data_IF_821603101320
#
_entry.id   IF_821603101320
#
_cell.length_a   1.000
_cell.length_b   1.000
_cell.length_c   1.000
_cell.angle_alpha   90.00
_cell.angle_beta   90.00
_cell.angle_gamma   90.00
#
_symmetry.space_group_name_H-M   'P 1'
#
loop_
_entity.id
_entity.type
_entity.pdbx_description
1 polymer ?
#
# COMPACT_ATOMS: atom_id res chain seq x y z
N UNK A 1 -32.36 -46.55 53.79
CA UNK A 1 -33.25 -45.63 53.25
C UNK A 1 -33.16 -44.60 52.65
N UNK A 2 -32.74 -44.58 51.16
CA UNK A 2 -33.27 -43.81 50.66
C UNK A 2 -33.33 -42.19 50.28
N UNK A 3 -32.77 -41.61 49.02
CA UNK A 3 -32.95 -41.95 47.76
C UNK A 3 -32.54 -40.58 47.13
N UNK A 4 -31.42 -40.77 46.16
CA UNK A 4 -31.71 -39.76 44.69
C UNK A 4 -32.16 -38.51 44.53
N UNK A 5 -31.37 -37.46 43.86
CA UNK A 5 -30.92 -37.89 42.11
C UNK A 5 -29.80 -36.86 41.91
N UNK A 6 -28.66 -37.24 41.10
CA UNK A 6 -29.15 -36.81 39.75
C UNK A 6 -28.62 -35.24 39.48
N UNK A 7 -27.18 -35.20 39.42
CA UNK A 7 -27.06 -34.54 37.33
C UNK A 7 -25.77 -34.39 36.90
N UNK A 8 -25.26 -34.87 35.42
CA UNK A 8 -24.22 -34.80 35.52
C UNK A 8 -24.31 -33.39 34.52
N UNK A 9 -22.99 -33.33 33.96
CA UNK A 9 -22.58 -31.57 32.53
C UNK A 9 -22.19 -30.43 33.09
N UNK A 10 -21.17 -30.10 32.49
CA UNK A 10 -20.26 -30.28 31.56
C UNK A 10 -19.25 -29.55 31.39
N UNK A 11 -18.22 -30.23 30.79
CA UNK A 11 -17.12 -29.37 30.42
C UNK A 11 -17.24 -28.15 29.42
N UNK A 12 -16.61 -27.22 29.32
CA UNK A 12 -17.07 -25.56 27.97
C UNK A 12 -15.99 -25.18 28.25
N UNK A 13 -14.76 -25.17 27.37
CA UNK A 13 -13.64 -25.27 27.01
C UNK A 13 -14.11 -23.89 25.84
N UNK A 14 -13.93 -22.33 26.84
CA UNK A 14 -14.15 -21.25 26.02
C UNK A 14 -12.93 -21.08 25.18
N UNK A 15 -12.59 -21.69 24.13
CA UNK A 15 -11.89 -20.87 22.84
C UNK A 15 -11.92 -19.49 22.94
N UNK A 16 -11.20 -18.81 23.73
CA UNK A 16 -10.88 -17.37 23.07
C UNK A 16 -11.16 -17.23 22.16
N UNK A 17 -11.07 -17.18 20.94
CA UNK A 17 -10.89 -16.68 19.53
C UNK A 17 -10.43 -15.43 19.76
N UNK A 18 -9.64 -14.93 19.95
CA UNK A 18 -9.03 -13.63 19.51
C UNK A 18 -9.17 -12.80 18.33
N UNK A 19 -10.59 -12.40 17.78
CA UNK A 19 -10.53 -11.65 17.04
C UNK A 19 -9.63 -10.55 16.95
N UNK A 20 -8.50 -10.71 15.77
CA UNK A 20 -7.68 -9.12 15.58
C UNK A 20 -8.59 -8.39 15.02
N UNK A 21 -9.29 -7.92 15.56
CA UNK A 21 -9.72 -6.52 14.82
C UNK A 21 -8.72 -5.49 14.26
N UNK A 22 -8.40 -5.86 13.09
CA UNK A 22 -7.22 -4.98 12.92
C UNK A 22 -8.04 -3.04 12.52
N UNK A 23 -7.79 -2.38 13.40
CA UNK A 23 -8.52 -1.20 13.18
C UNK A 23 -8.37 -1.07 11.60
N UNK A 24 -8.72 -1.03 10.69
CA UNK A 24 -8.88 -0.19 9.69
C UNK A 24 -8.98 1.08 9.89
N UNK A 25 -7.64 1.83 10.10
CA UNK A 25 -7.66 3.48 10.17
C UNK A 25 -7.99 4.22 8.94
N UNK A 26 -9.24 4.24 8.63
CA UNK A 26 -9.95 5.41 7.94
C UNK A 26 -9.84 6.17 8.27
N UNK A 27 -8.82 7.53 7.73
CA UNK A 27 -7.66 8.55 7.74
C UNK A 27 -9.01 9.13 6.73
N UNK A 28 -9.70 10.13 7.98
CA UNK A 28 -10.86 11.13 6.69
C UNK A 28 -9.62 12.10 5.86
N UNK A 29 -8.12 11.72 6.06
CA UNK A 29 -7.38 13.00 5.67
C UNK A 29 -7.09 12.68 4.32
N UNK A 30 -6.35 13.40 3.58
CA UNK A 30 -5.75 12.81 2.21
C UNK A 30 -4.41 12.12 2.57
N UNK A 31 -4.40 10.96 1.68
CA UNK A 31 -3.28 10.04 1.88
C UNK A 31 -2.37 10.34 1.03
N UNK A 32 -1.28 10.25 0.93
CA UNK A 32 0.04 10.15 0.49
C UNK A 32 0.96 8.74 0.19
N UNK A 33 1.97 8.52 -0.84
CA UNK A 33 2.74 7.44 -0.06
C UNK A 33 4.08 8.22 0.04
N UNK A 34 4.53 7.41 0.89
CA UNK A 34 5.81 7.59 1.57
C UNK A 34 7.30 7.48 0.31
N UNK A 35 8.14 8.31 0.48
CA UNK A 35 9.37 8.06 0.18
C UNK A 35 10.08 6.72 0.01
N UNK A 36 10.53 6.65 -1.09
CA UNK A 36 11.27 5.37 -1.68
C UNK A 36 10.08 3.87 -1.29
N UNK A 37 9.26 3.90 -1.34
CA UNK A 37 8.15 2.99 -2.04
C UNK A 37 7.99 2.40 -3.04
N UNK A 38 7.74 1.20 -3.19
CA UNK A 38 7.09 0.62 -4.64
C UNK A 38 5.81 0.94 -4.79
N UNK A 39 5.00 0.69 -5.81
CA UNK A 39 3.90 0.32 -6.18
C UNK A 39 4.08 -0.20 -8.03
N UNK A 40 3.16 -1.41 -7.64
CA UNK A 40 3.00 -2.85 -8.87
C UNK A 40 1.92 -3.34 -9.20
N UNK A 41 2.12 -3.34 -10.22
CA UNK A 41 0.94 -3.73 -11.00
C UNK A 41 0.17 -5.12 -10.41
N UNK A 42 1.10 -6.16 -9.49
CA UNK A 42 0.57 -6.97 -8.77
C UNK A 42 1.65 -7.44 -7.54
N UNK A 43 0.40 -7.97 -6.55
CA UNK A 43 0.85 -8.32 -5.24
C UNK A 43 2.62 -8.58 -5.07
N UNK A 44 2.45 -10.03 -6.28
CA UNK A 44 3.90 -10.77 -6.26
C UNK A 44 4.98 -10.02 -6.68
N UNK A 45 5.23 -9.23 -8.09
CA UNK A 45 5.74 -8.29 -8.42
C UNK A 45 6.18 -7.19 -7.23
N UNK A 46 5.39 -6.96 -6.03
CA UNK A 46 5.95 -5.83 -5.04
C UNK A 46 6.49 -6.85 -4.06
N UNK A 47 6.13 -7.90 -3.45
CA UNK A 47 6.83 -8.80 -2.92
C UNK A 47 8.32 -8.76 -3.41
N UNK A 48 8.67 -9.57 -4.80
CA UNK A 48 9.48 -10.12 -4.98
C UNK A 48 10.68 -8.48 -5.72
N UNK A 49 10.18 -7.35 -5.70
CA UNK A 49 11.01 -6.03 -5.61
C UNK A 49 11.51 -5.34 -4.85
N UNK A 50 10.45 -5.83 -3.29
CA UNK A 50 11.23 -5.28 -2.02
C UNK A 50 12.02 -6.04 -1.27
N UNK A 51 12.24 -7.51 -1.94
CA UNK A 51 12.93 -8.47 -1.43
C UNK A 51 13.97 -8.27 -2.19
N UNK A 52 14.26 -8.16 -3.42
CA UNK A 52 15.34 -7.37 -4.19
C UNK A 52 15.62 -5.99 -3.33
N UNK A 53 15.17 -5.39 -2.94
CA UNK A 53 15.83 -4.36 -2.41
C UNK A 53 16.42 -4.88 -1.43
N UNK A 54 16.06 -5.49 -0.26
CA UNK A 54 16.25 -5.60 1.01
C UNK A 54 17.86 -6.49 0.77
N UNK A 55 17.78 -7.66 -0.01
CA UNK A 55 18.74 -8.27 -0.67
C UNK A 55 20.02 -7.65 -0.86
N UNK A 56 20.06 -6.46 -1.24
CA UNK A 56 20.99 -5.64 -1.28
C UNK A 56 21.72 -6.00 -2.52
N UNK A 57 21.10 -6.56 -3.69
CA UNK A 57 21.87 -6.86 -4.72
C UNK A 57 21.90 -6.43 -5.90
N UNK A 58 21.12 -5.13 -5.87
CA UNK A 58 21.20 -3.79 -6.91
C UNK A 58 20.58 -2.42 -6.22
N UNK A 59 21.38 -1.52 -6.83
CA UNK A 59 21.06 -0.38 -6.50
C UNK A 59 18.96 0.13 -6.56
N UNK A 60 18.60 0.46 -5.59
CA UNK A 60 17.05 0.98 -6.65
C UNK A 60 16.79 1.69 -7.78
N UNK A 61 18.05 2.28 -8.06
CA UNK A 61 17.96 3.08 -9.76
C UNK A 61 17.90 2.13 -10.63
N UNK A 62 18.88 0.79 -10.04
CA UNK A 62 18.63 -0.23 -11.02
C UNK A 62 17.49 -1.07 -11.47
N UNK A 63 16.72 -1.34 -10.06
CA UNK A 63 15.84 -1.95 -9.87
C UNK A 63 14.55 -1.13 -10.62
N UNK A 64 14.51 0.40 -10.35
CA UNK A 64 13.37 1.15 -11.22
C UNK A 64 13.28 0.50 -12.50
N UNK A 65 14.66 0.63 -13.26
CA UNK A 65 14.84 0.41 -14.54
C UNK A 65 14.46 -0.98 -14.82
N UNK A 66 14.60 -1.69 -14.16
CA UNK A 66 14.84 -3.11 -14.47
C UNK A 66 12.88 -3.34 -14.09
N UNK A 67 12.11 -2.26 -13.48
CA UNK A 67 11.32 -2.86 -13.43
C UNK A 67 10.02 -1.57 -13.56
N UNK A 68 10.68 -0.49 -14.75
CA UNK A 68 9.43 0.22 -14.99
C UNK A 68 8.27 0.05 -15.36
N UNK A 69 8.18 -0.83 -15.94
CA UNK A 69 6.63 -1.78 -16.92
C UNK A 69 5.53 -2.07 -15.92
N UNK A 70 6.11 -2.74 -14.88
CA UNK A 70 5.80 -3.69 -13.74
C UNK A 70 5.68 -2.90 -12.45
N UNK A 71 6.00 -1.64 -12.23
CA UNK A 71 6.45 -1.00 -10.84
C UNK A 71 6.61 0.26 -11.06
N UNK A 72 6.30 1.55 -10.10
CA UNK A 72 6.43 2.77 -10.32
C UNK A 72 7.68 2.73 -8.67
N UNK A 73 8.33 3.35 -8.74
CA UNK A 73 9.32 3.83 -7.72
C UNK A 73 9.24 5.27 -7.06
N UNK A 74 8.59 5.49 -6.06
CA UNK A 74 8.42 7.12 -5.26
C UNK A 74 9.53 7.26 -4.89
N UNK A 75 10.54 8.43 -5.55
CA UNK A 75 11.30 8.98 -5.45
C UNK A 75 11.26 10.36 -5.59
N UNK A 76 11.65 11.07 -4.85
CA UNK A 76 11.70 12.48 -5.20
C UNK A 76 11.73 13.44 -6.44
N UNK A 77 11.78 13.12 -7.54
CA UNK A 77 11.52 13.49 -8.67
C UNK A 77 9.80 12.70 -9.04
N UNK A 78 9.54 12.11 -8.84
CA UNK A 78 8.32 11.64 -8.92
C UNK A 78 6.93 11.78 -7.84
N UNK A 79 7.53 12.35 -6.85
CA UNK A 79 6.61 13.29 -5.95
C UNK A 79 6.52 14.29 -6.27
N UNK A 80 7.85 15.12 -6.80
CA UNK A 80 7.60 16.55 -7.11
C UNK A 80 6.65 16.63 -8.48
N UNK A 81 6.79 15.67 -9.17
CA UNK A 81 5.73 15.89 -10.33
C UNK A 81 4.20 15.09 -10.12
N UNK A 82 3.93 14.37 -9.02
CA UNK A 82 3.03 13.82 -8.49
C UNK A 82 1.97 15.26 -7.49
N UNK A 83 1.12 15.93 -8.30
CA UNK A 83 -0.05 17.05 -7.65
C UNK A 83 -0.27 16.12 -6.73
N UNK A 84 0.01 17.05 -5.13
CA UNK A 84 0.14 16.76 -3.69
C UNK A 84 -0.36 15.58 -3.78
N UNK A 85 0.24 14.38 -4.20
CA UNK A 85 0.32 12.92 -3.89
C UNK A 85 -1.05 12.31 -3.40
N UNK A 86 -2.75 12.91 -4.09
CA UNK A 86 -3.89 12.17 -3.54
C UNK A 86 -3.63 10.85 -4.20
N UNK A 87 -3.20 9.11 -2.51
CA UNK A 87 -3.75 8.18 -3.04
C UNK A 87 -5.15 8.04 -2.51
N UNK A 88 -5.63 6.70 -3.28
CA UNK A 88 -6.93 6.34 -2.83
C UNK A 88 -6.06 5.30 -2.75
N UNK A 89 -6.77 4.65 -1.29
CA UNK A 89 -6.89 3.17 -1.51
C UNK A 89 -8.02 2.64 -2.22
N UNK A 90 -8.32 1.36 -2.87
CA UNK A 90 -9.21 1.00 -3.29
C UNK A 90 -9.81 -0.36 -2.46
N UNK A 91 -8.30 -1.29 -2.74
CA UNK A 91 -8.76 -2.56 -1.76
C UNK A 91 -7.75 -3.01 -1.22
N UNK A 92 -7.71 -4.09 0.19
CA UNK A 92 -6.95 -4.14 1.03
C UNK A 92 -6.91 -5.88 1.18
N UNK A 93 -6.03 -6.17 0.86
CA UNK A 93 -5.47 -7.47 0.88
C UNK A 93 -4.49 -7.83 2.28
N UNK A 94 -4.58 -8.54 2.98
CA UNK A 94 -3.76 -8.81 4.11
C UNK A 94 -2.57 -7.36 4.26
N UNK A 95 -1.32 -7.59 4.35
CA UNK A 95 -0.58 -6.41 4.93
C UNK A 95 -0.29 -5.49 3.56
N UNK A 96 -1.10 -5.43 2.49
CA UNK A 96 -0.94 -4.99 1.48
C UNK A 96 -2.18 -4.39 0.82
N UNK A 97 -2.46 -2.93 0.08
CA UNK A 97 -2.99 -1.92 0.02
C UNK A 97 -3.05 -2.08 -1.83
N UNK A 98 -4.12 -1.87 -2.64
CA UNK A 98 -4.46 -1.44 -3.81
C UNK A 98 -5.08 -0.01 -3.77
N UNK A 99 -3.51 0.51 -4.26
CA UNK A 99 -3.97 2.51 -4.69
C UNK A 99 -4.22 2.89 -6.04
N UNK A 100 -5.01 4.05 -5.94
CA UNK A 100 -4.73 4.37 -7.40
C UNK A 100 -4.18 6.08 -7.40
N UNK A 101 -4.08 6.68 -7.93
CA UNK A 101 -3.09 8.00 -7.62
C UNK A 101 -3.10 8.86 -9.43
N UNK A 102 -2.62 10.26 -9.79
CA UNK A 102 -2.33 10.41 -10.69
C UNK A 102 -0.73 11.00 -10.67
N UNK A 103 0.04 10.88 -11.69
CA UNK A 103 0.87 11.46 -11.64
C UNK A 103 0.68 12.62 -12.65
N UNK A 104 1.29 14.11 -12.68
CA UNK A 104 0.87 15.15 -13.74
C UNK A 104 2.34 15.70 -14.67
N UNK A 105 2.85 14.80 -15.47
CA UNK A 105 3.76 15.15 -16.29
C UNK A 105 3.41 16.70 -17.43
N UNK A 106 4.54 17.75 -16.65
CA UNK A 106 5.01 19.00 -17.26
C UNK A 106 5.47 19.17 -18.18
N UNK A 107 5.22 19.40 -19.54
CA UNK A 107 6.20 19.62 -20.74
C UNK A 107 6.40 20.92 -21.11
N UNK A 108 7.69 21.45 -20.86
CA UNK A 108 7.41 22.93 -21.52
C UNK A 108 7.97 23.04 -22.95
N UNK A 109 7.80 23.38 -23.53
CA UNK A 109 8.12 23.74 -24.65
C UNK A 109 8.52 25.12 -25.39
N UNK A 110 7.87 26.02 -24.54
CA UNK A 110 8.59 27.51 -24.67
C UNK A 110 7.69 28.03 -23.53
N UNK A 111 8.38 29.40 -22.99
CA UNK A 111 7.63 30.12 -22.63
C UNK A 111 5.98 29.92 -22.23
N UNK A 112 5.35 30.21 -23.25
CA UNK A 112 4.31 30.16 -24.04
C UNK A 112 3.27 29.18 -24.13
N UNK A 113 4.09 28.17 -24.19
CA UNK A 113 3.42 26.78 -24.16
C UNK A 113 3.97 25.86 -23.23
N UNK A 114 3.36 25.10 -22.48
CA UNK A 114 3.33 23.87 -21.42
C UNK A 114 2.14 22.85 -22.39
N UNK A 115 2.35 21.98 -21.99
CA UNK A 115 1.29 20.61 -22.38
C UNK A 115 1.64 20.30 -20.83
N UNK A 116 0.20 20.23 -19.77
CA UNK A 116 0.01 19.18 -19.08
C UNK A 116 -0.74 17.59 -19.47
N UNK A 117 -0.37 16.49 -19.02
CA UNK A 117 -0.63 15.08 -19.18
C UNK A 117 -0.69 14.68 -17.38
N UNK A 118 -1.55 13.73 -17.74
CA UNK A 118 -1.71 13.26 -15.81
C UNK A 118 -2.41 11.72 -16.85
N UNK A 119 -1.24 10.69 -16.10
CA UNK A 119 -1.47 9.26 -16.24
C UNK A 119 -1.44 8.85 -14.80
N UNK A 120 -2.83 8.21 -15.00
CA UNK A 120 -3.49 7.60 -13.88
C UNK A 120 -2.78 6.52 -13.71
N UNK A 121 -2.31 6.11 -11.94
CA UNK A 121 -1.75 4.86 -11.97
C UNK A 121 -2.46 3.88 -10.96
N UNK A 122 -2.11 2.96 -11.03
CA UNK A 122 -3.30 1.69 -9.74
C UNK A 122 -2.24 0.08 -9.65
N UNK A 123 -2.02 0.42 -8.50
CA UNK A 123 -1.43 -0.93 -8.47
C UNK A 123 -0.82 -1.31 -6.92
N UNK A 124 -0.34 -1.99 -6.25
CA UNK A 124 0.11 -2.88 -4.90
C UNK A 124 1.44 -2.11 -4.18
N UNK A 125 1.15 -1.96 -2.94
CA UNK A 125 1.93 -1.30 -1.97
C UNK A 125 1.54 -2.04 -0.82
N UNK A 126 2.42 -1.98 0.35
CA UNK A 126 2.51 -2.01 1.80
C UNK A 126 1.65 -1.06 2.29
N UNK A 127 0.74 -1.94 3.16
CA UNK A 127 -0.47 -0.44 3.80
C UNK A 127 0.22 0.75 4.61
N UNK A 128 1.76 -0.31 4.77
CA UNK A 128 2.46 1.19 5.83
C UNK A 128 3.28 2.01 5.33
N UNK A 129 3.21 2.01 3.70
CA UNK A 129 3.76 3.14 2.91
C UNK A 129 2.49 4.32 2.40
N UNK A 130 1.06 3.89 2.63
CA UNK A 130 0.09 4.57 2.49
C UNK A 130 0.22 5.56 3.87
N UNK A 131 0.17 6.44 3.88
CA UNK A 131 0.39 7.25 4.98
C UNK A 131 -0.52 8.47 4.79
N UNK A 132 -0.44 9.67 6.12
CA UNK A 132 -1.72 10.90 5.90
C UNK A 132 -0.72 11.78 5.25
N UNK A 133 -1.20 12.55 4.36
CA UNK A 133 -0.48 13.89 4.10
C UNK A 133 -0.60 15.22 5.03
N UNK A 134 1.06 15.01 5.57
CA UNK A 134 1.12 16.57 6.45
C UNK A 134 1.31 17.40 5.07
N UNK A 135 0.75 18.50 5.82
CA UNK A 135 1.42 20.00 5.25
C UNK A 135 2.07 20.49 5.93
#
# INVERSE_FOLDING_TARGET
MSMRAKSAEAFVLALIGTLFVVPTLAADGDLTLQLGSWVCATPDNYDQIVTAQRDGGSSPFQLKKENEKTCVYMDDENLEEMMAPFVKVLEQQGDKSKVTFFVQFEKRYSPTRQEMSQVKYTGWTAASNVIPLVY
#
